data_IF_982036743473
#
_entry.id   IF_982036743473
#
_cell.length_a   1.000
_cell.length_b   1.000
_cell.length_c   1.000
_cell.angle_alpha   90.00
_cell.angle_beta   90.00
_cell.angle_gamma   90.00
#
_symmetry.space_group_name_H-M   'P 1'
#
loop_
_entity.id
_entity.type
_entity.pdbx_description
1 polymer ?
#
# COMPACT_ATOMS: atom_id res chain seq x y z
N UNK A 1 -7.98 5.80 -16.77
CA UNK A 1 -8.37 5.12 -17.71
C UNK A 1 -7.93 6.37 -18.91
N UNK A 2 -7.67 7.56 -18.52
CA UNK A 2 -7.63 8.54 -19.42
C UNK A 2 -5.83 8.53 -19.29
N UNK A 3 -4.78 8.27 -20.70
CA UNK A 3 -3.84 8.33 -20.78
C UNK A 3 -3.18 9.63 -20.42
N UNK A 4 -2.18 10.06 -19.87
CA UNK A 4 -1.90 11.29 -18.98
C UNK A 4 -2.48 11.77 -18.01
N UNK A 5 -3.40 11.56 -17.82
CA UNK A 5 -4.56 11.82 -16.48
C UNK A 5 -3.74 11.21 -14.82
N UNK A 6 -4.01 12.22 -13.69
CA UNK A 6 -3.80 11.37 -12.55
C UNK A 6 -4.77 10.20 -12.25
N UNK A 7 -4.35 9.37 -11.65
CA UNK A 7 -5.43 8.28 -10.85
C UNK A 7 -5.67 8.57 -9.81
N UNK A 8 -6.96 7.73 -10.06
CA UNK A 8 -7.66 7.98 -8.44
C UNK A 8 -6.87 7.00 -7.27
N UNK A 9 -6.85 7.27 -6.23
CA UNK A 9 -6.24 6.58 -4.72
C UNK A 9 -8.05 6.26 -4.26
N UNK A 10 -7.61 5.26 -3.39
CA UNK A 10 -8.03 4.80 -2.46
C UNK A 10 -7.72 4.72 -1.10
N UNK A 11 -7.37 5.78 -0.37
CA UNK A 11 -6.77 5.91 0.78
C UNK A 11 -7.95 5.13 2.22
N UNK A 12 -7.08 4.88 3.01
CA UNK A 12 -8.04 3.61 3.74
C UNK A 12 -7.22 4.59 5.29
N UNK A 13 -7.66 5.72 5.96
CA UNK A 13 -7.51 5.94 7.02
C UNK A 13 -7.90 5.04 8.35
N UNK A 14 -7.05 4.85 8.96
CA UNK A 14 -7.48 3.54 10.42
C UNK A 14 -7.09 4.36 11.47
N UNK A 15 -7.80 4.02 12.55
CA UNK A 15 -7.70 4.02 14.15
C UNK A 15 -7.56 3.52 14.59
N UNK A 16 -7.55 3.26 16.47
CA UNK A 16 -7.99 1.87 16.76
C UNK A 16 -8.58 2.33 17.57
N UNK A 17 -9.72 1.64 18.59
CA UNK A 17 -10.08 2.35 19.56
C UNK A 17 -10.11 0.74 20.67
N UNK A 18 -9.99 1.37 21.89
CA UNK A 18 -10.28 0.29 23.19
C UNK A 18 -11.54 0.33 23.33
N UNK A 19 -12.47 -0.52 24.31
CA UNK A 19 -13.56 -0.67 24.86
C UNK A 19 -14.30 0.10 25.20
N UNK A 20 -13.24 0.78 25.99
CA UNK A 20 -13.39 2.11 26.32
C UNK A 20 -13.79 3.36 25.71
N UNK A 21 -13.65 3.06 24.15
CA UNK A 21 -13.83 4.24 22.71
C UNK A 21 -12.79 5.18 22.60
N UNK A 22 -11.30 5.27 23.52
CA UNK A 22 -10.13 5.75 23.47
C UNK A 22 -9.52 5.45 22.87
N UNK A 23 -8.47 6.28 22.24
CA UNK A 23 -7.74 5.93 20.58
C UNK A 23 -6.56 5.14 21.01
N UNK A 24 -6.30 3.90 20.83
CA UNK A 24 -5.01 3.36 21.16
C UNK A 24 -4.09 3.71 20.09
N UNK A 25 -4.61 4.49 19.33
CA UNK A 25 -3.12 5.36 18.60
C UNK A 25 -2.48 6.24 19.32
N UNK A 26 -3.20 6.84 19.94
CA UNK A 26 -3.11 8.37 20.66
C UNK A 26 -1.62 8.52 20.91
N UNK A 27 -1.39 9.83 20.63
CA UNK A 27 0.45 9.86 21.13
C UNK A 27 0.60 9.59 22.42
N UNK A 28 1.68 8.43 23.27
CA UNK A 28 2.07 8.66 24.49
C UNK A 28 2.64 9.75 25.49
N UNK A 29 2.58 10.20 26.15
CA UNK A 29 2.80 11.44 27.23
C UNK A 29 2.94 12.85 26.51
N UNK A 30 1.86 13.22 25.89
CA UNK A 30 1.56 14.45 24.92
C UNK A 30 0.64 15.07 26.12
N UNK A 31 0.92 15.64 27.18
CA UNK A 31 -0.11 16.71 27.71
C UNK A 31 -0.07 18.07 27.32
N UNK A 32 -1.10 18.04 25.56
CA UNK A 32 -1.36 19.73 25.13
C UNK A 32 -0.07 19.75 24.27
N UNK A 33 -0.34 18.71 22.80
CA UNK A 33 0.37 18.68 21.75
C UNK A 33 0.38 19.23 20.42
N UNK A 34 1.29 19.64 19.96
CA UNK A 34 1.39 20.07 18.54
C UNK A 34 0.96 19.58 17.37
N UNK A 35 -0.03 20.34 16.61
CA UNK A 35 -0.79 19.31 15.84
C UNK A 35 0.38 18.44 14.70
N UNK A 36 1.93 19.48 14.79
CA UNK A 36 2.87 18.57 14.62
C UNK A 36 3.01 17.06 14.59
N UNK A 37 3.71 15.97 13.94
CA UNK A 37 3.86 14.90 14.27
C UNK A 37 4.77 14.94 14.61
N UNK A 38 5.02 14.91 16.17
CA UNK A 38 6.08 14.21 16.66
C UNK A 38 6.56 12.83 17.19
N UNK A 39 7.51 12.44 16.29
CA UNK A 39 8.02 10.70 15.82
C UNK A 39 8.40 9.87 17.35
N UNK A 40 8.91 10.49 18.37
CA UNK A 40 9.09 10.10 19.88
C UNK A 40 8.03 10.08 20.64
N UNK A 41 6.64 10.28 20.34
CA UNK A 41 5.47 10.37 20.91
C UNK A 41 4.54 9.58 20.47
N UNK A 42 4.68 8.67 19.33
CA UNK A 42 3.50 7.96 18.36
C UNK A 42 3.53 6.61 19.18
N UNK A 43 2.43 6.68 19.55
CA UNK A 43 1.68 5.00 20.29
C UNK A 43 2.62 3.94 19.61
N UNK A 44 3.11 2.95 20.34
CA UNK A 44 4.27 2.07 19.97
C UNK A 44 3.22 0.96 19.47
N UNK A 45 1.73 0.71 19.63
CA UNK A 45 1.03 0.55 18.96
C UNK A 45 0.54 0.38 17.40
N UNK A 46 0.24 1.70 17.13
CA UNK A 46 0.62 2.31 16.03
C UNK A 46 1.65 2.44 15.18
N UNK A 47 2.93 2.34 15.17
CA UNK A 47 4.24 2.56 15.28
C UNK A 47 4.19 0.66 14.65
N UNK A 48 4.13 -0.39 15.63
CA UNK A 48 3.85 -1.60 14.95
C UNK A 48 2.82 -2.46 13.88
N UNK A 49 1.71 -1.24 13.73
CA UNK A 49 0.37 -1.59 13.21
C UNK A 49 1.37 -1.08 11.18
N UNK A 50 1.62 0.55 11.52
CA UNK A 50 2.74 0.62 10.03
C UNK A 50 3.69 -0.65 9.65
N UNK A 51 4.26 -0.75 10.44
CA UNK A 51 5.65 -1.81 10.18
C UNK A 51 4.91 -3.09 9.93
N UNK A 52 3.96 -3.54 10.15
CA UNK A 52 3.25 -4.97 9.05
C UNK A 52 2.38 -4.50 8.12
N UNK A 53 1.94 -3.24 8.19
CA UNK A 53 1.57 -2.62 6.90
C UNK A 53 2.66 -2.91 5.77
N UNK A 54 3.77 -2.44 5.85
CA UNK A 54 5.38 -2.06 5.10
C UNK A 54 5.66 -3.18 4.92
N UNK A 55 5.73 -4.37 5.52
CA UNK A 55 6.49 -6.04 5.82
C UNK A 55 5.59 -6.41 4.91
N UNK A 56 3.72 -6.66 4.67
CA UNK A 56 3.13 -7.18 4.20
C UNK A 56 2.39 -6.32 2.74
N UNK A 57 3.39 -5.26 2.34
CA UNK A 57 2.97 -4.68 1.23
C UNK A 57 2.94 -5.02 -0.05
N UNK A 58 4.15 -5.43 -0.43
CA UNK A 58 4.77 -6.50 -1.42
C UNK A 58 3.88 -7.95 -1.93
N UNK A 59 3.33 -8.38 -0.62
CA UNK A 59 2.21 -9.47 -1.11
C UNK A 59 0.92 -8.78 -1.13
N UNK A 60 0.32 -7.63 -0.89
CA UNK A 60 -1.03 -7.18 -0.83
C UNK A 60 -0.81 -6.16 -1.82
N UNK A 61 0.19 -6.22 -2.43
CA UNK A 61 -0.25 -4.99 -4.25
C UNK A 61 -1.17 -6.05 -5.05
N UNK A 62 -1.50 -7.26 -5.25
CA UNK A 62 -2.60 -7.44 -5.98
C UNK A 62 -3.47 -7.28 -5.89
N UNK A 63 -4.02 -7.35 -4.42
CA UNK A 63 -5.60 -6.74 -4.01
C UNK A 63 -5.72 -5.33 -3.99
N UNK A 64 -4.44 -4.07 -3.54
CA UNK A 64 -4.53 -2.56 -3.91
C UNK A 64 -4.62 -2.21 -4.94
N UNK A 65 -3.90 -2.92 -6.34
CA UNK A 65 -3.85 -2.82 -7.41
C UNK A 65 -4.57 -3.78 -8.76
N UNK A 66 -5.60 -4.14 -8.69
CA UNK A 66 -5.97 -5.41 -9.11
C UNK A 66 -6.20 -5.76 -10.83
N UNK A 67 -6.28 -4.58 -11.16
CA UNK A 67 -6.50 -4.49 -12.57
C UNK A 67 -4.88 -3.95 -13.71
N UNK A 68 -4.61 -4.24 -14.57
CA UNK A 68 -3.38 -3.93 -15.80
C UNK A 68 -3.37 -2.23 -15.40
N UNK A 69 -4.80 -1.46 -15.51
CA UNK A 69 -4.77 0.33 -15.29
C UNK A 69 -4.06 0.37 -14.26
N UNK A 70 -4.65 -0.43 -12.94
CA UNK A 70 -4.23 0.07 -11.60
C UNK A 70 -2.71 0.26 -11.50
N UNK A 71 -2.38 -0.20 -12.61
CA UNK A 71 -0.34 0.30 -12.44
C UNK A 71 0.28 1.51 -12.86
N UNK A 72 -0.62 1.86 -14.24
CA UNK A 72 -0.26 3.21 -14.59
C UNK A 72 -0.28 3.91 -13.19
N UNK A 73 -0.65 4.21 -12.59
CA UNK A 73 -0.71 4.86 -11.35
C UNK A 73 0.36 4.94 -10.32
N UNK A 74 1.35 4.14 -10.86
CA UNK A 74 2.59 3.97 -9.63
C UNK A 74 3.85 4.75 -10.63
N UNK A 75 3.71 6.09 -10.42
CA UNK A 75 5.19 6.95 -11.21
C UNK A 75 5.46 7.71 -10.41
N UNK A 76 6.25 8.27 -9.96
CA UNK A 76 7.62 9.03 -9.43
C UNK A 76 6.68 10.17 -9.10
N UNK A 77 5.74 10.78 -10.14
CA UNK A 77 5.41 11.99 -10.26
C UNK A 77 4.13 12.20 -9.59
N UNK A 78 3.38 10.63 -8.95
CA UNK A 78 1.63 10.71 -9.12
C UNK A 78 1.20 10.83 -7.88
N UNK A 79 1.72 11.09 -6.83
CA UNK A 79 1.64 10.97 -5.26
C UNK A 79 0.85 10.15 -4.88
N UNK A 80 1.21 8.50 -6.15
CA UNK A 80 1.02 6.80 -5.53
C UNK A 80 2.72 6.80 -5.21
N UNK A 81 2.61 5.75 -3.74
CA UNK A 81 3.95 4.94 -3.97
C UNK A 81 4.09 4.09 -4.10
N UNK A 82 5.79 4.53 -4.48
CA UNK A 82 6.37 3.05 -5.30
C UNK A 82 7.72 2.45 -3.87
N UNK A 83 7.42 2.45 -2.94
CA UNK A 83 8.00 1.60 -1.86
C UNK A 83 7.10 1.84 -0.97
N UNK A 84 7.23 0.37 0.12
CA UNK A 84 6.76 0.35 1.37
C UNK A 84 7.54 1.50 2.45
N UNK A 85 7.01 2.85 2.09
CA UNK A 85 7.81 3.91 3.15
C UNK A 85 6.81 4.43 4.17
N UNK A 86 7.20 4.94 5.26
CA UNK A 86 6.10 5.74 6.00
C UNK A 86 6.78 7.63 6.61
N UNK A 87 5.66 8.20 6.88
CA UNK A 87 6.11 9.21 7.15
C UNK A 87 5.20 10.17 7.78
N UNK A 88 5.39 11.28 8.35
CA UNK A 88 4.32 12.29 8.71
C UNK A 88 4.26 13.59 7.65
N UNK A 89 3.26 13.98 7.44
CA UNK A 89 2.09 14.75 6.58
C UNK A 89 2.96 14.57 5.23
N UNK A 90 3.33 13.18 5.30
CA UNK A 90 4.39 13.19 3.82
C UNK A 90 3.01 12.10 2.35
N UNK A 91 2.67 12.98 1.83
CA UNK A 91 2.15 12.56 0.63
C UNK A 91 3.08 11.33 -0.63
N UNK A 92 4.23 11.59 -0.48
CA UNK A 92 5.02 10.48 -1.19
C UNK A 92 5.29 9.16 -0.75
N UNK A 93 4.77 8.67 0.51
CA UNK A 93 5.31 7.66 1.16
C UNK A 93 3.66 6.60 0.92
N UNK A 94 3.88 5.13 1.63
CA UNK A 94 2.83 4.36 0.97
C UNK A 94 1.69 4.31 2.58
N UNK A 95 2.58 4.69 3.78
CA UNK A 95 1.72 4.68 4.63
C UNK A 95 2.12 6.24 5.22
N UNK A 96 1.22 7.23 5.15
CA UNK A 96 1.03 8.49 5.75
C UNK A 96 0.53 8.47 7.67
N UNK A 97 1.24 9.50 8.05
CA UNK A 97 0.53 9.97 9.42
C UNK A 97 0.37 11.21 9.36
N UNK A 98 -0.91 11.42 9.25
CA UNK A 98 -1.30 12.85 8.98
C UNK A 98 -0.89 13.42 10.29
N UNK A 99 -0.51 15.35 10.02
CA UNK A 99 -1.14 16.10 11.02
C UNK A 99 -2.62 16.31 11.54
N UNK A 100 -2.25 16.35 13.04
CA UNK A 100 -3.64 16.80 13.60
C UNK A 100 -3.48 16.18 15.29
N UNK A 101 -4.78 16.72 16.34
CA UNK A 101 -4.33 16.29 17.79
C UNK A 101 -4.00 14.90 18.39
N UNK A 102 -3.10 15.10 18.81
CA UNK A 102 -2.61 13.64 19.68
C UNK A 102 -3.71 13.05 19.87
N UNK A 103 -4.49 13.30 20.70
CA UNK A 103 -5.60 11.68 20.45
C UNK A 103 -6.75 11.64 19.49
N UNK A 104 -6.41 11.97 18.39
CA UNK A 104 -6.88 12.05 16.94
C UNK A 104 -6.31 10.94 15.99
N UNK A 105 -4.81 10.73 16.54
CA UNK A 105 -3.96 10.10 15.62
C UNK A 105 -4.65 8.90 14.93
N UNK A 106 -4.11 8.89 14.00
CA UNK A 106 -4.06 7.92 12.83
C UNK A 106 -3.34 7.63 11.85
N UNK A 107 -3.21 6.96 10.77
CA UNK A 107 -2.34 6.85 9.59
C UNK A 107 -3.54 6.64 8.91
N UNK A 108 -2.91 6.58 7.50
CA UNK A 108 -3.48 6.57 5.31
C UNK A 108 -2.58 5.79 5.00
N UNK A 109 -3.13 4.45 4.69
CA UNK A 109 -2.79 3.65 3.91
C UNK A 109 -2.81 4.17 2.26
N UNK A 110 -1.81 4.05 1.51
CA UNK A 110 -2.34 5.04 0.04
C UNK A 110 -1.79 4.35 -0.66
N UNK A 111 -1.41 3.04 -0.82
CA UNK A 111 -1.40 1.97 -1.67
C UNK A 111 -2.65 1.39 -2.62
N UNK A 112 -3.38 1.61 -2.00
CA UNK A 112 -4.93 1.27 -2.95
C UNK A 112 -5.65 1.94 -3.63
N UNK A 113 -6.17 1.64 -5.12
CA UNK A 113 -6.56 2.11 -5.96
C UNK A 113 -7.98 2.44 -6.18
N UNK A 114 -9.12 3.40 -5.93
CA UNK A 114 -10.27 3.15 -6.45
C UNK A 114 -11.02 2.28 -6.94
N UNK A 115 -10.45 1.21 -7.80
CA UNK A 115 -10.52 0.24 -9.03
C UNK A 115 -10.53 -0.53 -8.00
N UNK A 116 -10.11 -0.82 -6.78
CA UNK A 116 -9.74 -2.02 -5.97
C UNK A 116 -11.25 -2.47 -5.01
N UNK A 117 -11.22 -4.10 -4.67
CA UNK A 117 -12.36 -4.12 -4.01
C UNK A 117 -12.27 -3.67 -2.30
N UNK A 118 -13.31 -2.36 -2.02
CA UNK A 118 -12.72 -2.17 -0.72
C UNK A 118 -13.25 -3.17 0.65
N UNK A 119 -13.59 -4.15 0.28
CA UNK A 119 -13.72 -5.18 1.44
C UNK A 119 -12.41 -6.08 2.06
N UNK A 120 -12.26 -6.26 0.59
CA UNK A 120 -10.67 -6.99 0.89
C UNK A 120 -9.41 -6.64 0.91
N UNK A 121 -9.00 -5.00 0.02
CA UNK A 121 -8.40 -3.90 0.81
C UNK A 121 -8.95 -3.64 2.38
N UNK A 122 -10.23 -3.72 2.98
CA UNK A 122 -10.29 -3.62 4.36
C UNK A 122 -9.72 -4.84 5.10
N UNK A 123 -9.86 -6.06 4.14
CA UNK A 123 -9.29 -7.11 5.44
C UNK A 123 -8.22 -7.57 4.83
N UNK A 124 -7.38 -6.86 3.83
CA UNK A 124 -5.82 -6.75 4.30
C UNK A 124 -5.07 -6.16 4.68
N UNK A 125 -5.91 -4.38 5.03
CA UNK A 125 -5.13 -3.55 6.42
C UNK A 125 -5.19 -3.78 7.43
N UNK A 126 -6.15 -4.84 7.75
CA UNK A 126 -6.33 -5.18 9.15
C UNK A 126 -5.73 -6.52 9.44
N UNK A 127 -5.29 -7.44 8.40
CA UNK A 127 -4.42 -8.37 8.78
C UNK A 127 -3.09 -8.34 9.40
N UNK A 128 -2.63 -7.20 7.74
CA UNK A 128 -1.25 -6.57 7.97
C UNK A 128 -1.02 -6.01 9.06
N UNK A 129 -1.77 -5.04 9.62
CA UNK A 129 -1.81 -4.27 11.52
C UNK A 129 -1.70 -5.41 12.13
N UNK A 130 -2.86 -6.84 12.55
CA UNK A 130 -2.47 -7.66 13.30
C UNK A 130 -1.21 -8.53 13.18
N UNK A 131 -0.92 -8.48 12.35
CA UNK A 131 0.83 -9.28 12.58
C UNK A 131 1.66 -8.18 12.69
N UNK A 132 1.73 -6.85 12.00
CA UNK A 132 2.32 -5.87 12.74
C UNK A 132 2.31 -6.12 14.43
N UNK A 133 1.21 -5.69 14.95
CA UNK A 133 0.83 -5.40 16.31
C UNK A 133 1.31 -6.75 16.80
N UNK A 134 1.19 -7.69 16.64
CA UNK A 134 1.36 -9.55 17.06
C UNK A 134 2.23 -9.60 17.34
N UNK A 135 3.90 -9.25 15.96
CA UNK A 135 5.34 -9.72 15.99
C UNK A 135 5.85 -8.70 16.34
N UNK A 136 5.35 -7.20 16.92
CA UNK A 136 5.76 -6.32 17.29
C UNK A 136 6.94 -5.36 15.98
N UNK A 137 6.86 -5.69 14.93
CA UNK A 137 7.21 -5.48 13.86
C UNK A 137 7.38 -3.39 13.54
N UNK A 138 8.74 -3.35 14.00
CA UNK A 138 9.21 -2.01 13.80
C UNK A 138 8.78 -1.62 12.07
N UNK A 139 8.35 -0.29 11.84
CA UNK A 139 8.28 0.07 10.84
C UNK A 139 9.72 0.60 9.94
N UNK A 140 10.74 1.10 10.53
CA UNK A 140 12.02 1.50 10.24
C UNK A 140 11.76 3.24 10.35
N UNK A 141 12.60 3.64 10.34
CA UNK A 141 12.88 5.34 9.82
C UNK A 141 11.83 5.99 8.83
N UNK A 142 11.51 6.90 9.47
CA UNK A 142 10.06 7.88 8.57
C UNK A 142 10.73 8.26 7.53
N UNK A 143 10.33 8.30 6.53
CA UNK A 143 10.71 9.13 5.59
C UNK A 143 10.36 10.68 5.95
N UNK A 144 11.65 11.44 5.95
CA UNK A 144 11.61 13.32 5.31
C UNK A 144 11.98 13.17 4.34
N UNK A 145 11.27 14.32 3.64
CA UNK A 145 11.26 14.84 2.29
C UNK A 145 10.89 14.25 1.04
N UNK A 146 10.88 14.06 -0.23
CA UNK A 146 10.96 13.05 -1.18
C UNK A 146 10.78 11.78 -0.98
N UNK A 147 9.92 10.91 -0.71
CA UNK A 147 9.80 9.55 -0.47
C UNK A 147 10.52 8.95 -2.06
N UNK A 148 9.98 9.46 -3.06
CA UNK A 148 10.56 8.71 -4.35
C UNK A 148 11.60 8.70 -5.14
N UNK A 149 12.66 9.96 -4.16
CA UNK A 149 14.17 10.21 -4.48
C UNK A 149 14.52 8.47 -3.31
N UNK A 150 14.60 8.50 -2.04
CA UNK A 150 15.00 7.22 -1.52
C UNK A 150 14.58 5.94 -1.86
N UNK A 151 13.44 6.41 -2.74
CA UNK A 151 12.77 4.75 -3.54
C UNK A 151 13.83 4.49 -4.38
N UNK A 152 14.39 5.32 -5.46
CA UNK A 152 15.10 4.92 -6.13
C UNK A 152 16.63 4.60 -6.18
N UNK A 153 17.03 5.03 -4.34
CA UNK A 153 18.42 4.38 -3.99
C UNK A 153 18.83 3.13 -3.63
N UNK A 154 17.68 2.12 -3.46
CA UNK A 154 17.68 1.10 -2.59
C UNK A 154 17.03 -0.13 -3.51
N UNK A 155 17.98 -1.24 -4.37
CA UNK A 155 17.64 -2.27 -4.58
C UNK A 155 17.40 -3.21 -3.76
N UNK A 156 15.96 -2.78 -2.28
CA UNK A 156 15.49 -3.14 -1.09
C UNK A 156 14.55 -4.33 -2.05
N UNK A 157 14.81 -5.54 -1.39
CA UNK A 157 14.31 -7.01 -1.44
C UNK A 157 12.69 -6.64 -1.32
N UNK A 158 11.99 -5.77 -0.51
CA UNK A 158 10.79 -5.69 -0.60
C UNK A 158 10.65 -4.15 -1.06
N UNK A 159 10.91 -4.35 -2.35
CA UNK A 159 10.63 -3.72 -3.20
C UNK A 159 8.99 -3.97 -3.57
N UNK A 160 8.19 -2.71 -3.92
CA UNK A 160 6.42 -3.29 -4.48
C UNK A 160 7.24 -3.71 -5.73
N UNK A 161 6.30 -4.93 -5.93
CA UNK A 161 6.06 -5.39 -7.50
C UNK A 161 6.16 -4.31 -8.95
N UNK A 162 7.27 -4.75 -10.02
CA UNK A 162 7.10 -3.08 -10.96
C UNK A 162 5.48 -3.21 -11.79
N UNK A 163 4.66 -4.32 -11.90
CA UNK A 163 4.25 -4.82 -12.60
C UNK A 163 2.92 -5.47 -12.04
N UNK A 164 1.70 -5.74 -13.12
CA UNK A 164 0.81 -6.23 -12.82
C UNK A 164 1.11 -8.08 -12.75
N UNK A 165 1.78 -8.32 -13.98
CA UNK A 165 2.30 -9.74 -13.96
C UNK A 165 3.25 -10.14 -12.36
N UNK A 166 4.24 -9.26 -12.47
CA UNK A 166 4.66 -9.59 -10.93
C UNK A 166 3.83 -9.78 -10.22
N UNK A 167 3.07 -8.46 -9.39
CA UNK A 167 2.06 -8.31 -8.59
C UNK A 167 0.96 -9.96 -8.66
N UNK A 168 0.44 -10.44 -9.49
CA UNK A 168 -0.19 -12.11 -9.39
C UNK A 168 0.76 -12.93 -9.27
N UNK A 169 2.14 -13.02 -9.78
CA UNK A 169 3.44 -13.95 -9.07
C UNK A 169 3.30 -13.90 -7.59
N UNK A 170 3.29 -12.90 -7.12
CA UNK A 170 3.99 -12.80 -5.68
C UNK A 170 2.43 -13.10 -4.96
N UNK A 171 1.22 -12.28 -5.13
CA UNK A 171 0.11 -12.90 -4.79
C UNK A 171 -0.45 -14.59 -4.54
N UNK A 172 -0.03 -15.25 -5.76
CA UNK A 172 -0.19 -16.74 -5.69
C UNK A 172 0.66 -17.41 -5.00
N UNK A 173 2.17 -16.65 -4.54
CA UNK A 173 2.98 -17.20 -3.55
C UNK A 173 2.69 -16.64 -2.16
N UNK A 174 2.08 -15.96 -2.18
CA UNK A 174 1.70 -15.57 -0.61
C UNK A 174 1.25 -16.40 0.24
N UNK A 175 1.80 -16.46 1.39
CA UNK A 175 1.56 -16.89 3.18
C UNK A 175 0.41 -15.83 3.93
N UNK A 176 0.93 -14.66 3.63
CA UNK A 176 0.15 -13.61 4.37
C UNK A 176 -1.26 -13.22 3.61
N UNK A 177 -1.73 -13.48 2.54
CA UNK A 177 -2.48 -13.59 1.58
C UNK A 177 -3.39 -14.74 1.77
N UNK A 178 -2.56 -15.69 2.11
CA UNK A 178 -3.57 -17.16 2.49
C UNK A 178 -4.13 -17.06 4.00
N UNK A 179 -3.47 -16.44 4.74
CA UNK A 179 -3.72 -15.87 6.20
C UNK A 179 -4.77 -15.05 6.52
N UNK A 180 -5.12 -14.13 5.43
CA UNK A 180 -5.29 -12.81 5.51
C UNK A 180 -6.59 -13.29 5.07
N UNK A 181 -6.86 -13.59 4.00
CA UNK A 181 -8.15 -14.21 3.02
C UNK A 181 -8.78 -15.41 2.95
N UNK A 182 -8.19 -16.21 3.39
CA UNK A 182 -8.05 -17.96 3.25
C UNK A 182 -7.39 -18.20 2.13
N UNK A 183 -6.91 -19.09 1.73
CA UNK A 183 -6.14 -20.21 0.94
C UNK A 183 -7.19 -19.91 -0.31
N UNK A 184 -8.38 -20.75 -0.40
CA UNK A 184 -8.99 -20.68 -1.28
C UNK A 184 -9.20 -19.19 -2.01
N UNK A 185 -9.70 -18.17 -1.29
CA UNK A 185 -10.14 -16.95 -1.60
C UNK A 185 -8.77 -16.37 -2.97
N UNK A 186 -8.15 -16.48 -1.78
CA UNK A 186 -6.22 -16.25 -2.54
C UNK A 186 -6.38 -16.62 -3.89
N UNK A 187 -6.38 -17.68 -3.96
CA UNK A 187 -6.21 -18.92 -5.43
C UNK A 187 -6.88 -18.39 -6.42
N UNK A 188 -8.71 -18.32 -6.20
CA UNK A 188 -9.44 -18.29 -6.83
C UNK A 188 -9.09 -16.54 -7.48
N UNK A 189 -8.99 -15.72 -6.34
CA UNK A 189 -8.40 -14.71 -7.20
C UNK A 189 -7.55 -14.41 -7.93
N UNK A 190 -6.42 -15.07 -7.55
CA UNK A 190 -5.26 -15.05 -8.31
C UNK A 190 -5.65 -16.00 -9.96
N UNK A 191 -6.28 -16.87 -9.66
CA UNK A 191 -6.06 -17.41 -10.39
C UNK A 191 -7.34 -16.05 -12.06
N UNK A 192 -8.03 -15.63 -11.18
CA UNK A 192 -8.99 -14.42 -11.97
C UNK A 192 -8.26 -14.08 -12.59
N UNK A 193 -7.44 -13.14 -12.01
CA UNK A 193 -6.21 -12.15 -12.24
C UNK A 193 -5.24 -12.44 -13.30
N UNK A 194 -4.83 -13.86 -13.32
CA UNK A 194 -4.34 -14.79 -14.07
C UNK A 194 -5.09 -14.90 -15.70
N UNK A 195 -6.48 -15.17 -15.46
CA UNK A 195 -7.05 -14.99 -16.97
C UNK A 195 -7.13 -13.72 -17.54
N UNK A 196 -7.59 -12.62 -16.93
CA UNK A 196 -8.06 -11.52 -17.44
C UNK A 196 -6.63 -10.99 -17.75
N UNK A 197 -5.40 -11.07 -16.91
CA UNK A 197 -3.50 -11.03 -17.84
C UNK A 197 -3.51 -11.93 -19.16
N UNK A 198 -3.93 -13.11 -19.29
CA UNK A 198 -3.24 -13.74 -20.05
C UNK A 198 -4.60 -13.40 -21.47
N UNK A 199 -5.78 -12.83 -21.22
CA UNK A 199 -6.80 -12.05 -22.40
C UNK A 199 -6.24 -10.39 -23.29
N UNK A 200 -5.88 -10.16 -22.01
CA UNK A 200 -5.67 -8.32 -22.13
C UNK A 200 -3.85 -8.96 -22.97
N UNK A 201 -3.16 -9.94 -22.31
CA UNK A 201 -2.00 -9.68 -23.38
C UNK A 201 -2.05 -10.55 -24.89
N UNK A 202 -3.29 -11.39 -25.25
CA UNK A 202 -3.57 -11.81 -26.56
C UNK A 202 -3.82 -10.64 -27.01
N UNK A 203 -4.46 -9.10 -26.58
CA UNK A 203 -4.93 -8.47 -27.57
C UNK A 203 -3.70 -7.82 -28.34
N UNK A 204 -3.73 -7.55 -29.87
CA UNK A 204 -2.63 -6.57 -30.41
C UNK A 204 -3.63 -5.60 -30.66
N UNK A 205 -2.53 -4.56 -30.28
CA UNK A 205 -2.96 -2.98 -30.21
C UNK A 205 -2.50 -2.46 -31.10
N UNK A 206 -3.36 -0.91 -31.86
CA UNK A 206 -2.67 -0.12 -32.79
C UNK A 206 -1.47 0.31 -32.45
N UNK A 207 -0.95 0.13 -31.55
CA UNK A 207 0.30 0.57 -30.98
C UNK A 207 1.61 -0.31 -31.19
N UNK A 208 1.25 -1.65 -31.24
CA UNK A 208 2.03 -2.99 -31.90
C UNK A 208 2.61 -2.50 -33.04
N UNK A 209 1.07 -2.56 -33.83
CA UNK A 209 1.18 -1.83 -35.55
C UNK A 209 2.20 -0.60 -35.84
N UNK A 210 1.22 -0.26 -34.99
CA UNK A 210 2.72 1.28 -35.12
C UNK A 210 4.06 1.41 -35.31
N UNK A 211 4.65 0.42 -34.00
CA UNK A 211 5.84 0.26 -33.25
C UNK A 211 6.14 -0.69 -34.70
N UNK A 212 6.15 -1.59 -34.89
CA UNK A 212 6.28 -3.05 -35.19
C UNK A 212 6.56 -3.21 -36.52
N UNK A 213 5.29 -2.46 -37.74
CA UNK A 213 5.05 -3.24 -38.83
C UNK A 213 6.40 -2.11 -39.37
N UNK A 214 6.87 -1.13 -39.44
CA UNK A 214 7.68 -0.55 -40.01
C UNK A 214 8.98 -1.13 -39.41
N UNK A 215 9.50 -2.01 -38.77
CA UNK A 215 10.44 -2.16 -37.93
C UNK A 215 11.42 -3.51 -38.54
N UNK A 216 10.25 -3.85 -39.58
CA UNK A 216 11.75 -4.98 -40.34
C UNK A 216 12.07 -5.04 -41.88
#
# INVERSE_FOLDING_TARGET
PFPGAAGSGMHIHTSLAGPDGRNLFADVGSGGGSPAVDFATLSPLMLHAIGGLLATMQEAMLVFAPHQNSWRRFASTSYAPIAPTWGANNRSVAVRVPAGAPATRHFEQRAAGVDANPYLVGATVLAGMRLGIRDRIEPGAPVTGNGYAQATATADPAALPPDWRSAILTAGASGFLAEALGSRMRDVFVALKRAEYSRLAAIVTEEEYRLYLEAV
#
